data_IF_175644162458
#
_entry.id   IF_175644162458
#
_cell.length_a   1.000
_cell.length_b   1.000
_cell.length_c   1.000
_cell.angle_alpha   90.00
_cell.angle_beta   90.00
_cell.angle_gamma   90.00
#
_symmetry.space_group_name_H-M   'P 1'
#
loop_
_entity.id
_entity.type
_entity.pdbx_description
1 polymer ?
#
# COMPACT_ATOMS: atom_id res chain seq x y z
N UNK A 1 26.66 12.41 6.00
CA UNK A 1 25.86 12.47 7.56
C UNK A 1 24.36 11.44 7.47
N UNK A 2 23.52 12.33 7.04
CA UNK A 2 22.17 12.16 6.47
C UNK A 2 21.86 11.05 5.78
N UNK A 3 22.85 11.02 4.17
CA UNK A 3 22.46 10.38 3.07
C UNK A 3 23.36 9.59 3.37
N UNK A 4 24.36 9.22 4.25
CA UNK A 4 24.81 8.30 4.48
C UNK A 4 23.65 7.05 5.75
N UNK A 5 23.44 7.80 6.52
CA UNK A 5 22.29 7.07 6.80
C UNK A 5 21.17 6.17 6.21
N UNK A 6 20.64 7.14 5.47
CA UNK A 6 19.46 6.64 4.54
C UNK A 6 19.94 5.76 3.39
N UNK A 7 21.17 5.85 2.64
CA UNK A 7 21.59 5.07 2.01
C UNK A 7 22.23 3.54 2.59
N UNK A 8 22.84 3.51 4.08
CA UNK A 8 22.74 2.10 4.89
C UNK A 8 21.44 1.77 4.96
N UNK A 9 20.26 2.85 5.50
CA UNK A 9 19.23 2.45 5.60
C UNK A 9 18.61 1.60 4.44
N UNK A 10 18.54 2.12 3.20
CA UNK A 10 18.15 1.52 2.11
C UNK A 10 19.12 -0.45 1.80
N UNK A 11 20.62 0.08 1.57
CA UNK A 11 21.51 -1.30 1.47
C UNK A 11 21.00 -2.47 2.56
N UNK A 12 20.30 -2.02 3.86
CA UNK A 12 19.55 -2.76 4.79
C UNK A 12 18.20 -3.44 4.66
N UNK A 13 17.19 -2.92 3.84
CA UNK A 13 16.37 -3.29 3.62
C UNK A 13 16.61 -4.67 2.37
N UNK A 14 17.29 -4.57 2.06
CA UNK A 14 17.72 -5.97 0.84
C UNK A 14 18.03 -7.19 1.98
N UNK A 15 17.16 -8.07 2.14
CA UNK A 15 17.60 -9.11 2.43
C UNK A 15 18.64 -9.98 2.10
N UNK A 16 19.74 -10.69 3.04
CA UNK A 16 20.74 -11.67 2.51
C UNK A 16 19.94 -13.06 2.39
N UNK A 17 20.81 -13.91 1.65
CA UNK A 17 20.27 -14.99 1.17
C UNK A 17 20.58 -15.92 2.37
N UNK A 18 20.71 -15.59 3.58
CA UNK A 18 20.73 -16.47 5.10
C UNK A 18 19.49 -16.12 5.45
N UNK A 19 18.87 -14.47 5.53
CA UNK A 19 17.54 -14.30 6.11
C UNK A 19 16.49 -14.70 5.20
N UNK A 20 16.63 -14.98 3.67
CA UNK A 20 15.27 -14.87 2.81
C UNK A 20 15.21 -17.07 3.45
N UNK A 21 16.16 -17.55 3.20
CA UNK A 21 16.28 -19.13 3.63
C UNK A 21 16.55 -19.41 5.38
N UNK A 22 16.71 -18.44 6.29
CA UNK A 22 16.20 -18.64 7.26
C UNK A 22 17.74 -19.60 8.04
N UNK A 23 18.66 -18.83 7.84
CA UNK A 23 19.75 -19.83 7.86
C UNK A 23 20.69 -19.15 8.87
N UNK A 24 20.55 -19.50 10.13
CA UNK A 24 21.32 -18.46 11.08
C UNK A 24 22.85 -18.15 10.57
N UNK A 25 23.12 -16.58 11.13
CA UNK A 25 23.75 -15.76 10.57
C UNK A 25 23.61 -14.35 10.72
N UNK A 26 25.17 -13.89 11.37
CA UNK A 26 25.17 -12.27 11.57
C UNK A 26 24.71 -11.79 10.63
N UNK A 27 23.49 -10.72 10.98
CA UNK A 27 22.45 -10.15 10.16
C UNK A 27 21.42 -10.26 9.97
N UNK A 28 21.32 -11.55 9.81
CA UNK A 28 19.87 -12.74 9.13
C UNK A 28 19.41 -12.98 10.65
N UNK A 29 20.24 -13.41 12.29
CA UNK A 29 19.63 -13.49 13.38
C UNK A 29 18.91 -12.77 14.09
N UNK A 30 18.07 -12.28 13.55
CA UNK A 30 17.85 -10.92 14.61
C UNK A 30 16.13 -11.58 14.66
N UNK A 31 15.44 -12.40 14.24
CA UNK A 31 13.90 -12.50 14.25
C UNK A 31 13.36 -11.47 12.48
N UNK A 32 14.42 -11.09 11.56
CA UNK A 32 13.49 -10.37 10.72
C UNK A 32 12.50 -10.87 9.94
N UNK A 33 11.48 -10.23 9.70
CA UNK A 33 9.88 -10.70 9.14
C UNK A 33 10.13 -11.16 7.63
N UNK A 34 11.53 -10.87 6.94
CA UNK A 34 11.54 -10.78 5.62
C UNK A 34 11.97 -12.24 5.21
N UNK A 35 11.42 -13.37 5.36
CA UNK A 35 11.59 -14.51 5.21
C UNK A 35 10.67 -15.44 4.46
N UNK A 36 10.91 -16.18 3.38
CA UNK A 36 9.51 -16.94 2.64
C UNK A 36 9.36 -18.16 3.48
N UNK A 37 10.37 -18.71 4.43
CA UNK A 37 10.11 -20.02 5.01
C UNK A 37 10.23 -21.21 4.46
N UNK A 38 10.66 -21.62 5.20
CA UNK A 38 11.67 -23.52 4.98
C UNK A 38 10.55 -23.90 4.56
N UNK A 39 9.29 -24.29 4.56
CA UNK A 39 7.91 -25.47 3.55
C UNK A 39 8.06 -24.43 2.53
N UNK A 40 7.82 -23.23 2.55
CA UNK A 40 7.78 -22.53 1.45
C UNK A 40 8.79 -22.78 0.05
N UNK A 41 10.22 -23.13 0.65
CA UNK A 41 11.65 -23.64 0.06
C UNK A 41 11.27 -25.06 -0.69
N UNK A 42 11.11 -25.87 0.79
CA UNK A 42 11.29 -26.95 0.50
C UNK A 42 9.99 -27.38 -0.66
N UNK A 43 8.51 -26.78 -0.47
CA UNK A 43 7.75 -27.18 -1.38
C UNK A 43 8.42 -26.46 -3.20
N UNK A 44 8.80 -25.38 -3.13
CA UNK A 44 9.22 -25.13 -4.79
C UNK A 44 10.40 -26.11 -5.30
N UNK A 45 11.03 -26.75 -4.23
CA UNK A 45 12.02 -27.92 -4.55
C UNK A 45 11.37 -28.84 -5.08
N UNK A 46 10.48 -29.54 -3.87
CA UNK A 46 9.76 -30.67 -4.39
C UNK A 46 8.65 -30.73 -6.02
N UNK A 47 8.14 -29.01 -5.95
CA UNK A 47 7.46 -29.08 -6.94
C UNK A 47 7.92 -29.19 -8.18
N UNK A 48 9.84 -28.39 -8.47
CA UNK A 48 10.56 -28.63 -9.31
C UNK A 48 11.01 -30.20 -9.72
N UNK A 49 11.05 -31.17 -8.76
CA UNK A 49 11.91 -32.35 -8.65
C UNK A 49 10.29 -32.82 -9.52
N UNK A 50 9.03 -32.60 -9.10
CA UNK A 50 8.06 -33.40 -9.49
C UNK A 50 7.75 -33.29 -10.86
N UNK A 51 8.26 -31.58 -11.45
CA UNK A 51 8.00 -31.39 -12.60
C UNK A 51 8.55 -32.07 -13.74
N UNK A 52 9.95 -32.54 -13.31
CA UNK A 52 11.49 -32.56 -14.04
C UNK A 52 11.17 -34.61 -14.35
N UNK A 53 10.13 -35.43 -13.16
CA UNK A 53 9.54 -36.48 -13.01
C UNK A 53 8.59 -36.72 -14.18
N UNK A 54 7.50 -35.63 -14.10
CA UNK A 54 6.53 -35.96 -14.78
C UNK A 54 6.21 -35.23 -16.24
N UNK A 55 7.41 -34.20 -16.61
CA UNK A 55 7.24 -32.78 -17.51
C UNK A 55 7.64 -33.68 -19.07
N UNK A 56 6.61 -34.73 -19.16
CA UNK A 56 7.11 -35.37 -21.13
C UNK A 56 6.04 -35.01 -21.58
N UNK A 57 5.16 -34.43 -21.44
CA UNK A 57 4.03 -33.99 -22.13
C UNK A 57 3.59 -32.45 -21.63
N UNK A 58 4.01 -31.42 -21.73
CA UNK A 58 3.51 -30.13 -20.98
C UNK A 58 2.00 -29.62 -21.20
N UNK A 59 1.30 -30.18 -20.00
CA UNK A 59 -0.09 -29.50 -20.09
C UNK A 59 -0.11 -27.97 -19.58
N UNK A 60 -1.47 -27.95 -19.97
CA UNK A 60 -2.42 -26.34 -19.25
C UNK A 60 -1.39 -25.96 -18.07
N UNK A 61 -1.48 -27.31 -16.56
CA UNK A 61 -1.03 -26.88 -15.70
C UNK A 61 0.57 -27.03 -15.32
N UNK A 62 1.23 -27.54 -16.13
CA UNK A 62 2.68 -27.61 -16.31
C UNK A 62 3.36 -26.07 -16.63
N UNK A 63 2.57 -25.20 -17.47
CA UNK A 63 2.57 -24.35 -18.14
C UNK A 63 2.66 -22.95 -16.86
N UNK A 64 1.31 -23.34 -16.27
CA UNK A 64 1.31 -21.75 -15.62
C UNK A 64 2.32 -22.33 -14.07
N UNK A 65 2.37 -23.68 -13.67
CA UNK A 65 3.64 -23.91 -13.28
C UNK A 65 4.99 -23.32 -13.43
N UNK A 66 5.33 -23.56 -15.00
CA UNK A 66 6.68 -23.00 -14.78
C UNK A 66 6.33 -21.17 -14.88
N UNK A 67 5.41 -20.60 -15.13
CA UNK A 67 5.07 -19.39 -15.27
C UNK A 67 5.53 -18.68 -14.22
N UNK A 68 4.46 -19.59 -12.60
CA UNK A 68 4.59 -19.57 -11.61
C UNK A 68 6.44 -19.61 -10.61
N UNK A 69 7.18 -20.35 -11.34
CA UNK A 69 8.79 -20.39 -10.97
C UNK A 69 9.44 -19.45 -11.57
N UNK A 70 8.63 -18.80 -12.91
CA UNK A 70 9.32 -17.31 -13.34
C UNK A 70 9.26 -16.27 -12.76
N UNK A 71 8.16 -16.14 -12.17
CA UNK A 71 7.37 -15.38 -11.30
C UNK A 71 8.17 -15.46 -9.13
N UNK A 72 8.48 -16.57 -9.19
CA UNK A 72 9.39 -16.91 -8.08
C UNK A 72 10.52 -16.37 -8.32
N UNK A 73 11.49 -16.71 -9.23
CA UNK A 73 12.81 -16.01 -8.96
C UNK A 73 12.94 -15.05 -9.62
N UNK A 74 11.95 -14.04 -10.60
CA UNK A 74 11.76 -12.77 -10.38
C UNK A 74 11.55 -11.66 -8.78
N UNK A 75 10.78 -12.46 -8.32
CA UNK A 75 10.65 -11.95 -7.00
C UNK A 75 11.78 -12.28 -6.27
N UNK A 76 12.45 -12.84 -6.33
CA UNK A 76 13.82 -13.41 -5.50
C UNK A 76 15.03 -12.56 -5.83
N UNK A 77 14.96 -12.16 -7.34
CA UNK A 77 16.09 -11.44 -7.87
C UNK A 77 15.63 -9.82 -7.47
N UNK A 78 14.82 -9.62 -7.16
CA UNK A 78 13.96 -7.80 -6.88
C UNK A 78 14.17 -7.73 -5.32
N UNK A 79 14.42 -8.84 -4.66
CA UNK A 79 14.90 -9.12 -3.10
C UNK A 79 16.02 -9.01 -2.78
N UNK A 80 16.50 -9.48 -3.92
CA UNK A 80 18.30 -9.67 -3.71
C UNK A 80 19.04 -8.29 -3.86
N UNK A 81 20.36 -7.97 -3.28
CA UNK A 81 20.96 -6.81 -3.80
C UNK A 81 21.74 -7.46 -5.37
N UNK A 82 21.22 -8.07 -6.00
CA UNK A 82 22.11 -7.91 -7.13
C UNK A 82 21.23 -7.39 -8.49
N UNK A 83 19.58 -6.87 -7.63
CA UNK A 83 19.19 -5.92 -8.79
C UNK A 83 18.98 -4.49 -8.46
N UNK A 84 20.26 -4.00 -7.27
CA UNK A 84 20.12 -2.61 -7.30
C UNK A 84 20.65 -1.83 -8.25
N UNK A 85 21.29 -2.27 -9.35
CA UNK A 85 20.94 -1.03 -10.41
C UNK A 85 19.53 -1.05 -11.13
N UNK A 86 18.84 -2.23 -11.13
CA UNK A 86 17.34 -1.59 -11.62
C UNK A 86 16.83 -0.82 -10.49
N UNK A 87 16.58 -0.91 -9.23
CA UNK A 87 16.26 -0.43 -7.85
C UNK A 87 16.35 1.36 -8.46
N UNK A 88 17.56 1.30 -8.73
CA UNK A 88 18.36 3.28 -8.65
C UNK A 88 18.08 3.97 -9.92
N UNK A 89 17.74 3.06 -10.95
CA UNK A 89 17.50 3.73 -12.67
C UNK A 89 16.17 3.28 -13.16
N UNK A 90 15.16 2.73 -12.16
CA UNK A 90 14.00 2.83 -12.41
C UNK A 90 12.82 3.19 -11.55
N UNK A 91 12.42 4.56 -12.21
CA UNK A 91 11.20 5.07 -11.22
C UNK A 91 10.16 4.29 -10.82
N UNK A 92 9.38 3.50 -11.27
CA UNK A 92 8.75 2.91 -10.94
C UNK A 92 8.52 1.65 -10.12
N UNK A 93 10.17 1.41 -9.77
CA UNK A 93 10.30 0.70 -8.76
C UNK A 93 10.44 1.36 -6.82
N UNK A 94 10.81 3.09 -7.08
CA UNK A 94 10.53 3.49 -6.16
C UNK A 94 9.04 3.83 -5.57
N UNK A 95 8.12 3.57 -6.49
CA UNK A 95 6.97 3.29 -5.76
C UNK A 95 6.42 2.03 -5.00
N UNK A 96 7.60 0.91 -5.33
CA UNK A 96 7.02 0.20 -4.01
C UNK A 96 7.67 -0.07 -2.65
N UNK A 97 8.78 1.38 -2.74
CA UNK A 97 9.34 1.27 -1.33
C UNK A 97 10.62 0.63 -1.02
N UNK A 98 10.67 -0.41 -0.39
CA UNK A 98 11.00 -1.60 -0.11
C UNK A 98 11.27 -2.62 -1.08
N UNK A 99 12.34 -3.54 -1.32
CA UNK A 99 12.83 -4.77 -1.61
C UNK A 99 12.05 -6.17 -1.48
N UNK A 100 12.27 -5.77 -0.14
CA UNK A 100 11.02 -7.27 0.59
C UNK A 100 9.63 -7.45 -0.24
N UNK A 101 9.28 -6.31 -0.64
CA UNK A 101 7.73 -6.25 -0.67
C UNK A 101 7.54 -7.09 -1.51
N UNK A 102 8.37 -7.71 -2.84
CA UNK A 102 8.73 -8.99 -3.51
C UNK A 102 8.28 -9.72 -2.79
N UNK A 103 8.43 -10.14 -1.35
CA UNK A 103 7.80 -11.41 -0.53
C UNK A 103 6.50 -12.05 -1.11
N UNK A 104 5.27 -10.71 -1.63
CA UNK A 104 4.37 -11.50 -1.65
C UNK A 104 3.86 -12.02 -2.88
N UNK A 105 5.16 -11.59 -4.02
CA UNK A 105 4.92 -12.49 -5.00
C UNK A 105 6.06 -13.97 -4.74
N UNK A 106 6.73 -14.08 -3.69
CA UNK A 106 7.53 -15.58 -3.20
C UNK A 106 6.15 -15.96 -2.98
N UNK A 107 5.38 -15.76 -1.69
CA UNK A 107 4.39 -16.45 -1.34
C UNK A 107 3.62 -16.80 -2.00
N UNK A 108 3.29 -16.10 -3.06
CA UNK A 108 2.04 -16.25 -4.54
C UNK A 108 2.21 -17.27 -5.16
N UNK A 109 3.54 -17.36 -5.48
CA UNK A 109 3.84 -18.30 -6.18
C UNK A 109 4.77 -19.69 -5.99
N UNK A 110 5.07 -19.77 -4.14
CA UNK A 110 5.16 -21.28 -3.72
C UNK A 110 3.96 -21.56 -3.04
N UNK A 111 2.80 -21.12 -2.89
CA UNK A 111 1.18 -21.38 -3.26
C UNK A 111 0.36 -22.27 -4.07
N UNK A 112 1.32 -21.54 -5.49
CA UNK A 112 0.78 -22.08 -6.67
C UNK A 112 1.81 -23.40 -6.85
N UNK A 113 2.89 -23.54 -6.41
CA UNK A 113 4.03 -24.20 -6.76
C UNK A 113 3.68 -25.30 -5.50
N UNK A 114 2.68 -25.60 -4.35
CA UNK A 114 2.33 -26.16 -3.56
C UNK A 114 0.83 -27.27 -3.87
N UNK A 115 0.14 -26.06 -4.82
CA UNK A 115 -0.70 -26.66 -5.69
C UNK A 115 -0.60 -27.56 -6.70
N UNK A 116 0.14 -26.88 -7.08
CA UNK A 116 0.63 -27.91 -8.51
C UNK A 116 1.95 -29.13 -8.13
N UNK A 117 2.65 -29.61 -7.09
CA UNK A 117 2.67 -30.32 -6.03
C UNK A 117 1.81 -31.86 -5.71
N UNK A 118 0.49 -30.96 -5.05
CA UNK A 118 -0.31 -32.08 -4.81
C UNK A 118 -1.13 -32.56 -5.65
N UNK A 119 -1.22 -31.88 -6.93
CA UNK A 119 -1.61 -32.39 -8.29
C UNK A 119 -0.95 -33.58 -9.27
N UNK A 120 0.20 -33.37 -9.10
CA UNK A 120 1.29 -34.45 -9.80
C UNK A 120 1.08 -35.34 -8.68
N UNK A 121 0.56 -35.38 -7.49
CA UNK A 121 0.39 -36.20 -6.33
C UNK A 121 -0.68 -36.66 -6.71
N UNK A 122 -1.37 -36.84 -7.37
CA UNK A 122 -2.97 -36.82 -7.54
C UNK A 122 -3.99 -36.62 -6.75
N UNK A 123 -3.50 -35.37 -6.69
CA UNK A 123 -4.62 -34.84 -5.18
C UNK A 123 -4.59 -35.54 -3.83
N UNK A 124 -3.51 -36.18 -3.43
CA UNK A 124 -3.50 -37.01 -2.15
C UNK A 124 -3.40 -35.96 -0.97
N UNK A 125 -4.27 -36.19 -0.13
CA UNK A 125 -5.58 -35.23 0.88
C UNK A 125 -4.44 -35.44 2.13
N UNK A 126 -3.27 -36.39 2.18
CA UNK A 126 -2.61 -36.82 3.37
C UNK A 126 -1.47 -35.51 3.01
N UNK A 127 -0.82 -35.11 1.65
CA UNK A 127 -0.01 -34.23 1.58
C UNK A 127 -0.34 -32.71 1.84
N UNK A 128 -2.01 -32.79 1.19
CA UNK A 128 -2.70 -30.84 1.28
C UNK A 128 -2.33 -31.13 2.56
N UNK A 129 -3.12 -31.75 3.77
CA UNK A 129 -2.57 -31.92 5.69
C UNK A 129 -1.86 -31.74 6.07
N UNK A 130 -0.78 -32.46 5.46
CA UNK A 130 1.02 -32.42 5.79
C UNK A 130 1.43 -30.96 5.46
N UNK A 131 0.89 -30.41 4.45
CA UNK A 131 1.97 -28.91 3.58
C UNK A 131 0.58 -27.73 4.47
N UNK A 132 -0.49 -27.98 4.86
CA UNK A 132 -1.36 -26.91 5.70
C UNK A 132 -0.67 -26.99 7.36
N UNK A 133 -0.65 -28.04 7.41
CA UNK A 133 -0.27 -28.33 9.21
C UNK A 133 1.29 -27.76 9.38
N UNK A 134 2.35 -27.97 8.21
CA UNK A 134 3.88 -27.74 8.61
C UNK A 134 3.85 -26.28 8.04
N UNK A 135 2.79 -25.35 7.37
CA UNK A 135 3.04 -24.19 7.30
C UNK A 135 2.13 -23.08 8.69
N UNK A 136 1.21 -23.45 9.12
CA UNK A 136 0.71 -23.34 10.29
C UNK A 136 1.98 -23.80 11.90
N UNK A 137 2.58 -24.40 11.76
CA UNK A 137 3.45 -24.69 12.68
C UNK A 137 4.99 -23.96 12.61
N UNK A 138 5.04 -24.08 10.97
CA UNK A 138 5.87 -22.73 10.98
C UNK A 138 6.25 -21.75 11.44
N UNK A 139 4.86 -21.09 11.03
CA UNK A 139 4.22 -19.74 11.16
C UNK A 139 4.11 -19.27 13.16
N UNK A 140 3.97 -20.50 13.40
CA UNK A 140 3.30 -20.10 15.04
C UNK A 140 4.14 -19.25 16.10
N UNK A 141 5.41 -19.11 15.37
CA UNK A 141 6.53 -17.90 15.40
C UNK A 141 6.02 -16.58 16.45
N UNK A 142 5.00 -16.46 15.23
CA UNK A 142 4.13 -15.22 14.92
C UNK A 142 2.98 -15.01 15.70
N UNK A 143 2.51 -15.77 16.45
CA UNK A 143 1.08 -16.01 17.25
C UNK A 143 1.67 -15.43 18.76
N UNK A 144 2.95 -14.86 18.87
CA UNK A 144 3.11 -14.73 20.48
C UNK A 144 3.64 -12.89 20.10
N UNK A 145 3.42 -12.36 21.66
CA UNK A 145 3.45 -10.84 21.70
C UNK A 145 4.87 -10.91 21.57
N UNK A 146 5.37 -10.42 19.82
CA UNK A 146 7.01 -10.04 19.68
C UNK A 146 7.31 -8.52 19.63
N UNK A 147 7.33 -8.09 20.19
CA UNK A 147 8.10 -6.15 20.25
C UNK A 147 6.70 -5.25 20.67
N UNK A 148 5.52 -5.72 21.02
CA UNK A 148 4.34 -4.44 22.11
C UNK A 148 5.71 -3.60 22.90
N UNK A 149 5.66 -2.35 22.55
CA UNK A 149 6.39 -1.98 23.14
C UNK A 149 4.91 -1.04 24.09
N UNK A 150 4.40 -1.62 25.22
CA UNK A 150 3.16 -1.30 26.15
C UNK A 150 2.81 0.56 26.16
N UNK A 151 2.41 1.12 25.31
CA UNK A 151 1.96 2.15 25.46
C UNK A 151 0.20 2.76 25.48
N UNK A 152 -0.24 3.99 25.91
CA UNK A 152 -1.11 3.86 26.90
C UNK A 152 -1.87 4.43 26.17
N UNK A 153 -3.32 3.95 26.39
CA UNK A 153 -4.66 4.36 25.44
C UNK A 153 -4.41 6.30 24.79
N UNK A 154 -3.92 6.83 25.90
CA UNK A 154 -3.37 7.95 25.84
C UNK A 154 -2.63 8.22 24.77
N UNK A 155 -1.54 7.68 25.11
CA UNK A 155 -0.70 7.60 23.51
C UNK A 155 -1.05 7.78 22.41
N UNK A 156 -2.22 6.69 21.64
CA UNK A 156 -2.77 6.41 20.61
C UNK A 156 -3.38 7.56 20.48
N UNK A 157 -4.46 8.02 21.45
CA UNK A 157 -5.52 9.14 21.50
C UNK A 157 -4.51 10.44 20.57
N UNK A 158 -3.75 10.97 21.46
CA UNK A 158 -2.62 12.14 21.27
C UNK A 158 -1.80 11.58 20.46
N UNK A 159 -1.40 10.78 19.67
CA UNK A 159 -0.47 10.28 18.44
C UNK A 159 -0.77 11.39 17.65
N UNK A 160 0.04 12.51 16.99
CA UNK A 160 0.15 13.28 15.97
C UNK A 160 0.74 13.10 14.80
N UNK A 161 1.75 12.00 14.40
CA UNK A 161 2.13 11.49 13.31
C UNK A 161 1.24 11.08 12.39
N UNK A 162 1.86 10.69 11.42
CA UNK A 162 1.02 10.25 10.12
C UNK A 162 1.44 8.82 9.84
N UNK A 163 0.44 8.31 9.14
CA UNK A 163 1.45 6.67 8.63
C UNK A 163 2.13 6.81 7.62
N UNK A 164 2.67 7.89 7.43
CA UNK A 164 3.71 7.81 6.65
C UNK A 164 5.43 8.57 7.40
N UNK A 165 5.99 7.71 7.05
CA UNK A 165 7.32 7.73 7.85
C UNK A 165 8.62 8.82 7.72
N UNK A 166 8.72 9.70 6.73
CA UNK A 166 8.95 10.53 5.83
C UNK A 166 8.05 11.42 4.87
N UNK A 167 7.05 11.37 4.93
CA UNK A 167 6.18 12.36 4.31
C UNK A 167 6.09 11.68 2.79
N UNK A 168 6.63 10.28 3.00
CA UNK A 168 6.98 9.99 1.25
C UNK A 168 5.48 9.94 0.39
N UNK A 169 4.47 10.02 1.00
CA UNK A 169 2.99 10.47 0.58
C UNK A 169 2.56 11.43 0.08
N UNK A 170 3.46 12.65 0.83
CA UNK A 170 2.70 13.81 1.30
C UNK A 170 2.70 14.36 -0.81
N UNK A 171 1.77 14.98 -0.74
CA UNK A 171 0.88 15.22 -2.06
C UNK A 171 2.17 16.66 -2.70
N UNK A 172 2.42 17.14 -4.03
CA UNK A 172 3.09 17.35 -4.48
C UNK A 172 2.41 18.61 -4.34
N UNK A 173 3.63 19.96 -4.09
CA UNK A 173 3.59 21.32 -3.98
C UNK A 173 2.97 21.59 -2.26
N UNK A 174 3.34 20.87 -1.37
CA UNK A 174 2.96 21.38 -0.09
C UNK A 174 4.40 22.31 1.05
N UNK A 175 4.17 22.79 1.62
CA UNK A 175 5.01 23.94 2.49
C UNK A 175 6.05 23.15 3.25
N UNK A 176 6.87 23.05 3.30
CA UNK A 176 7.34 22.48 4.92
C UNK A 176 7.31 22.97 5.91
N UNK A 177 6.67 24.28 6.03
CA UNK A 177 5.96 24.63 7.32
C UNK A 177 4.89 23.70 7.56
N UNK A 178 3.83 23.32 6.75
CA UNK A 178 2.80 22.34 7.21
C UNK A 178 3.10 21.20 7.65
N UNK A 179 4.36 20.58 7.73
CA UNK A 179 4.18 19.19 7.94
C UNK A 179 4.97 19.37 9.15
N UNK A 180 5.37 20.57 9.57
CA UNK A 180 5.75 20.65 10.96
C UNK A 180 4.79 21.07 12.47
N UNK A 181 3.37 21.45 11.66
CA UNK A 181 2.72 22.22 12.47
C UNK A 181 1.17 21.16 13.09
N UNK A 182 0.88 21.11 14.28
CA UNK A 182 0.10 20.50 14.57
C UNK A 182 -1.14 21.90 14.57
N UNK A 183 -2.30 21.62 13.31
CA UNK A 183 -2.87 22.60 13.10
C UNK A 183 -4.05 22.32 13.07
N UNK A 184 -4.68 23.46 13.86
CA UNK A 184 -6.16 23.17 14.23
C UNK A 184 -7.03 22.67 12.66
N UNK A 185 -7.99 21.90 13.08
CA UNK A 185 -8.99 21.82 12.01
C UNK A 185 -9.12 22.81 11.05
N UNK A 186 -10.05 24.10 11.39
CA UNK A 186 -10.21 24.94 10.90
C UNK A 186 -10.00 26.37 11.47
N UNK A 187 -9.05 26.97 10.63
CA UNK A 187 -8.56 28.31 10.73
C UNK A 187 -8.74 29.69 9.86
N UNK A 188 -9.28 30.60 10.84
CA UNK A 188 -9.51 31.60 10.20
C UNK A 188 -7.91 32.55 9.56
N UNK A 189 -7.47 32.71 8.76
CA UNK A 189 -6.29 33.06 8.60
C UNK A 189 -6.13 34.86 8.26
N UNK A 190 -7.80 35.21 7.86
CA UNK A 190 -7.85 36.88 7.53
C UNK A 190 -9.65 37.12 7.86
N UNK A 191 -9.97 38.09 8.17
CA UNK A 191 -11.48 38.87 7.89
C UNK A 191 -11.73 38.02 9.63
N UNK A 192 -13.10 38.20 9.55
CA UNK A 192 -14.22 37.95 10.98
C UNK A 192 -15.22 36.60 10.78
N UNK A 193 -15.14 35.38 11.09
CA UNK A 193 -15.96 34.43 10.55
C UNK A 193 -16.56 33.73 11.52
N UNK A 194 -17.53 33.30 12.29
CA UNK A 194 -18.26 32.81 13.30
C UNK A 194 -18.34 30.91 12.81
N UNK A 195 -18.00 29.77 12.96
CA UNK A 195 -17.79 28.65 12.48
C UNK A 195 -18.84 28.56 13.20
N UNK A 196 -19.70 26.83 13.25
CA UNK A 196 -21.23 26.56 13.43
C UNK A 196 -21.09 24.81 12.85
N UNK A 197 -21.65 24.02 13.70
CA UNK A 197 -22.35 23.18 13.23
C UNK A 197 -21.46 21.67 12.42
N UNK A 198 -19.84 21.85 12.61
CA UNK A 198 -18.88 21.55 12.50
C UNK A 198 -19.25 19.59 12.11
N UNK A 199 -19.17 18.78 10.90
CA UNK A 199 -19.10 17.58 11.14
C UNK A 199 -17.80 16.79 10.19
N UNK A 200 -17.52 16.06 10.33
CA UNK A 200 -15.88 15.29 10.10
C UNK A 200 -16.30 14.00 9.71
N UNK A 201 -16.13 13.52 8.13
CA UNK A 201 -15.93 12.08 8.11
C UNK A 201 -14.93 12.24 7.06
N UNK A 202 -14.66 10.35 6.86
CA UNK A 202 -13.09 9.98 6.40
C UNK A 202 -13.25 10.83 4.66
N UNK A 203 -14.10 11.20 4.20
CA UNK A 203 -14.63 11.32 2.70
C UNK A 203 -15.26 12.57 2.64
N UNK A 204 -16.12 13.63 3.59
CA UNK A 204 -16.62 14.54 3.72
C UNK A 204 -16.57 15.32 5.11
N UNK A 205 -16.50 16.68 4.59
CA UNK A 205 -15.98 17.94 6.00
C UNK A 205 -17.04 18.69 5.97
N UNK A 206 -17.93 18.91 6.72
CA UNK A 206 -19.26 20.28 6.64
C UNK A 206 -19.45 20.67 7.63
N UNK A 207 -19.32 22.33 7.46
CA UNK A 207 -19.68 23.31 8.69
C UNK A 207 -20.15 24.71 7.95
N UNK A 208 -21.47 25.48 8.92
CA UNK A 208 -21.69 26.39 8.91
C UNK A 208 -20.62 27.77 9.21
N UNK A 209 -20.71 28.74 7.99
CA UNK A 209 -20.29 29.84 8.52
C UNK A 209 -21.36 31.21 8.30
N UNK A 210 -21.15 32.29 9.15
CA UNK A 210 -20.98 33.01 9.51
C UNK A 210 -20.02 34.44 9.01
N UNK A 211 -20.21 34.84 8.03
CA UNK A 211 -18.50 35.56 7.73
C UNK A 211 -19.43 37.45 7.75
N UNK A 212 -18.51 38.11 8.37
CA UNK A 212 -18.72 39.10 9.08
C UNK A 212 -18.16 40.18 8.26
N UNK A 213 -16.67 40.11 7.72
CA UNK A 213 -16.01 40.56 7.10
C UNK A 213 -15.48 39.65 5.88
N UNK A 214 -14.97 39.67 4.44
CA UNK A 214 -14.58 39.03 3.79
C UNK A 214 -13.02 37.92 4.13
N UNK A 215 -13.13 36.81 4.43
CA UNK A 215 -12.37 35.98 5.21
C UNK A 215 -11.46 34.93 4.59
N UNK A 216 -10.33 34.78 4.48
CA UNK A 216 -9.72 33.08 3.95
C UNK A 216 -9.83 32.36 5.20
N UNK A 217 -10.20 31.49 4.69
CA UNK A 217 -10.46 30.10 5.98
C UNK A 217 -9.75 29.13 5.21
N UNK A 218 -8.97 28.03 6.61
CA UNK A 218 -8.12 27.66 5.70
C UNK A 218 -8.49 26.05 6.51
N UNK A 219 -8.24 25.09 6.11
CA UNK A 219 -9.31 23.65 6.61
C UNK A 219 -8.05 22.78 6.66
N UNK A 220 -7.59 22.11 7.58
CA UNK A 220 -6.51 21.15 7.53
C UNK A 220 -5.81 19.77 7.30
N UNK A 221 -6.89 20.03 5.83
CA UNK A 221 -6.58 18.92 4.81
C UNK A 221 -5.72 18.88 3.79
N UNK A 222 -4.36 18.19 3.38
CA UNK A 222 -3.40 18.24 2.56
C UNK A 222 -4.20 17.99 1.21
N UNK A 223 -3.65 19.39 0.12
CA UNK A 223 -4.92 18.95 -0.97
C UNK A 223 -4.22 18.03 -1.87
N UNK A 224 -4.85 17.03 -1.49
CA UNK A 224 -4.82 16.00 -2.61
C UNK A 224 -5.57 15.83 -4.01
N UNK A 225 -4.87 15.43 -5.35
CA UNK A 225 -5.97 15.52 -6.11
C UNK A 225 -7.75 14.55 -6.06
N UNK A 226 -8.69 15.42 -6.04
CA UNK A 226 -9.83 14.85 -6.18
C UNK A 226 -11.29 15.47 -4.91
N UNK A 227 -10.40 16.26 -4.27
CA UNK A 227 -10.99 16.87 -3.04
C UNK A 227 -11.28 18.32 -4.10
N UNK A 228 -12.47 18.91 -3.38
CA UNK A 228 -13.52 19.59 -4.36
C UNK A 228 -14.38 20.40 -2.49
N UNK A 229 -14.20 21.89 -2.75
CA UNK A 229 -15.29 22.40 -1.97
C UNK A 229 -16.69 22.82 -2.74
N UNK A 230 -17.72 22.92 -2.00
CA UNK A 230 -18.82 23.23 -2.36
C UNK A 230 -18.93 24.27 -1.46
N UNK A 231 -19.61 25.64 -1.89
CA UNK A 231 -20.05 26.74 -0.89
C UNK A 231 -21.60 27.17 -1.37
N UNK A 232 -22.76 27.06 -0.66
CA UNK A 232 -24.42 26.82 -0.75
C UNK A 232 -24.37 25.99 -1.93
N UNK A 233 -23.79 24.53 -2.03
CA UNK A 233 -24.27 23.84 -3.07
C UNK A 233 -23.19 23.83 -4.28
N UNK A 234 -23.02 24.94 -4.68
CA UNK A 234 -21.80 25.50 -5.86
C UNK A 234 -20.41 25.51 -5.28
N UNK A 235 -20.04 24.76 -6.78
CA UNK A 235 -18.31 24.80 -6.65
C UNK A 235 -17.15 25.77 -6.46
N UNK A 236 -16.70 25.75 -4.89
CA UNK A 236 -16.11 26.44 -4.85
C UNK A 236 -14.41 26.93 -5.14
N UNK A 237 -13.48 27.57 -5.20
CA UNK A 237 -12.37 27.45 -5.93
C UNK A 237 -11.68 27.84 -4.65
N UNK A 238 -10.65 26.04 -4.73
CA UNK A 238 -9.33 26.28 -3.72
C UNK A 238 -8.11 27.05 -4.16
N UNK A 239 -7.97 27.84 -3.51
CA UNK A 239 -6.63 28.84 -3.52
C UNK A 239 -5.30 27.45 -3.42
N UNK A 240 -4.83 27.84 -4.68
CA UNK A 240 -3.37 27.07 -4.71
C UNK A 240 -2.49 27.41 -4.66
N UNK A 241 -1.14 27.66 -3.65
CA UNK A 241 -0.01 27.80 -3.23
C UNK A 241 -0.22 29.15 -2.41
N UNK A 242 -1.25 29.16 -1.35
CA UNK A 242 -1.43 30.24 -1.03
C UNK A 242 -0.30 30.71 0.19
N UNK A 243 0.13 32.13 0.41
CA UNK A 243 0.71 32.33 1.21
C UNK A 243 0.40 33.91 1.64
N UNK A 244 0.92 34.03 3.26
CA UNK A 244 0.71 35.72 3.72
C UNK A 244 2.01 35.51 4.76
N UNK A 245 1.61 36.78 5.07
CA UNK A 245 2.32 37.32 6.31
C UNK A 245 2.78 36.37 7.31
N UNK A 246 1.58 35.37 7.88
CA UNK A 246 1.78 34.43 8.95
C UNK A 246 2.41 33.39 8.73
N UNK A 247 2.82 32.61 7.10
CA UNK A 247 3.12 31.32 7.09
C UNK A 247 2.59 31.12 5.56
N UNK A 248 3.34 30.12 5.00
CA UNK A 248 3.02 28.98 3.87
C UNK A 248 2.13 27.69 4.02
N UNK A 249 1.20 28.64 3.35
CA UNK A 249 -0.23 27.47 3.17
C UNK A 249 -0.10 26.93 1.71
N UNK A 250 0.94 26.80 1.39
CA UNK A 250 0.81 25.36 0.00
C UNK A 250 0.48 24.50 0.41
N UNK A 251 -0.18 24.06 -0.23
CA UNK A 251 -0.90 22.41 -0.27
C UNK A 251 -1.61 22.30 0.60
N UNK A 252 -2.33 23.37 1.64
CA UNK A 252 -3.44 23.16 1.86
C UNK A 252 -4.71 23.27 1.31
N UNK A 253 -5.95 22.68 1.84
CA UNK A 253 -7.42 23.51 1.52
C UNK A 253 -8.02 24.90 1.97
N UNK A 254 -7.42 25.72 0.95
CA UNK A 254 -7.60 27.45 1.52
C UNK A 254 -8.80 27.71 0.27
N UNK A 255 -9.87 28.52 0.82
CA UNK A 255 -11.21 28.96 0.49
C UNK A 255 -11.30 30.67 0.85
N UNK A 256 -11.64 31.82 0.28
CA UNK A 256 -12.08 33.06 0.69
C UNK A 256 -13.47 32.88 0.40
N UNK A 257 -14.31 33.48 1.21
CA UNK A 257 -15.68 33.83 1.85
C UNK A 257 -15.58 34.93 1.87
N UNK A 258 -16.77 35.25 0.78
CA UNK A 258 -17.05 37.17 0.97
C UNK A 258 -17.92 36.77 2.18
N UNK A 259 -18.64 38.32 2.56
CA UNK A 259 -19.40 38.23 3.70
C UNK A 259 -20.60 37.73 2.93
N UNK A 260 -21.20 37.18 4.42
CA UNK A 260 -22.89 36.46 4.63
C UNK A 260 -22.53 35.29 5.03
N UNK A 261 -23.51 34.51 4.93
CA UNK A 261 -23.85 32.84 4.94
C UNK A 261 -23.59 32.01 4.62
N UNK A 262 -22.88 30.76 5.05
CA UNK A 262 -22.46 29.84 3.78
C UNK A 262 -22.55 28.73 4.25
N UNK A 263 -22.64 27.28 3.92
CA UNK A 263 -22.51 26.40 4.10
C UNK A 263 -21.24 25.37 3.43
N UNK A 264 -20.05 25.19 4.28
CA UNK A 264 -19.11 25.01 3.28
C UNK A 264 -19.20 23.34 3.56
N UNK A 265 -18.56 23.16 2.51
CA UNK A 265 -18.89 21.24 2.43
C UNK A 265 -17.16 20.52 1.40
N UNK A 266 -16.31 20.07 2.20
CA UNK A 266 -15.38 19.63 1.75
C UNK A 266 -15.54 18.15 1.58
N UNK A 267 -15.18 17.45 0.19
CA UNK A 267 -15.84 16.24 -0.13
C UNK A 267 -14.88 15.78 -0.96
N UNK A 268 -14.43 14.50 -0.63
CA UNK A 268 -13.17 13.54 -1.24
C UNK A 268 -13.88 13.02 -2.93
N UNK A 269 -13.62 13.68 -4.21
CA UNK A 269 -14.66 12.74 -5.23
C UNK A 269 -13.44 11.72 -5.61
N UNK A 270 -14.23 11.49 -6.87
CA UNK A 270 -13.30 10.59 -7.89
C UNK A 270 -12.48 11.16 -8.29
N UNK A 271 -10.71 10.49 -8.88
CA UNK A 271 -10.52 11.18 -9.73
C UNK A 271 -10.54 10.74 -11.31
N UNK A 272 -10.03 11.44 -12.40
CA UNK A 272 -10.36 10.81 -13.61
C UNK A 272 -9.30 9.20 -13.77
N UNK A 273 -8.12 9.49 -12.93
CA UNK A 273 -7.08 7.81 -13.19
C UNK A 273 -7.96 7.11 -12.21
N UNK A 274 -8.76 7.45 -11.36
CA UNK A 274 -9.53 6.48 -10.52
C UNK A 274 -10.70 5.76 -11.25
N UNK A 275 -11.13 6.73 -11.93
CA UNK A 275 -12.60 6.21 -12.67
C UNK A 275 -11.95 5.23 -14.17
N UNK A 276 -10.47 5.21 -14.51
CA UNK A 276 -10.36 4.50 -14.95
C UNK A 276 -10.07 3.39 -15.48
N UNK A 277 -9.35 3.37 -13.46
CA UNK A 277 -8.40 2.49 -12.89
C UNK A 277 -9.86 1.01 -12.50
N UNK A 278 -11.20 1.86 -12.23
CA UNK A 278 -12.29 1.07 -12.04
C UNK A 278 -12.88 0.05 -13.46
N UNK A 279 -12.96 1.35 -14.49
CA UNK A 279 -13.15 0.63 -15.72
C UNK A 279 -12.45 -0.35 -15.90
N UNK A 280 -11.05 -0.10 -15.69
CA UNK A 280 -9.97 -1.22 -16.17
C UNK A 280 -9.77 -2.61 -15.58
N UNK A 281 -10.62 -2.46 -13.84
CA UNK A 281 -10.94 -3.38 -12.83
C UNK A 281 -12.50 -4.21 -13.65
N UNK A 282 -13.73 -3.36 -13.79
CA UNK A 282 -14.78 -4.10 -14.55
C UNK A 282 -14.48 -4.85 -15.95
N UNK A 283 -13.69 -4.23 -16.56
CA UNK A 283 -13.16 -4.61 -17.99
C UNK A 283 -12.89 -6.10 -17.91
N UNK A 284 -11.50 -6.20 -16.58
CA UNK A 284 -11.14 -7.26 -16.28
C UNK A 284 -11.71 -8.41 -15.77
N UNK A 285 -13.13 -8.12 -15.12
CA UNK A 285 -13.52 -9.17 -13.95
C UNK A 285 -14.75 -9.71 -15.27
N UNK A 286 -15.18 -8.77 -16.63
CA UNK A 286 -16.24 -9.02 -17.41
C UNK A 286 -15.02 -10.22 -18.43
N UNK A 287 -13.95 -10.16 -18.50
CA UNK A 287 -13.27 -10.89 -19.25
C UNK A 287 -13.20 -12.51 -18.45
N UNK A 288 -12.33 -12.09 -17.20
CA UNK A 288 -12.75 -13.71 -16.74
C UNK A 288 -13.49 -14.34 -16.70
N UNK A 289 -15.02 -13.38 -16.10
CA UNK A 289 -16.40 -14.23 -16.00
C UNK A 289 -16.83 -15.33 -17.39
N UNK A 290 -16.37 -14.45 -18.36
CA UNK A 290 -16.57 -14.79 -19.66
C UNK A 290 -15.82 -15.78 -20.41
N UNK A 291 -14.82 -15.96 -19.67
CA UNK A 291 -13.60 -17.31 -20.08
C UNK A 291 -14.15 -18.15 -19.01
N UNK A 292 -14.71 -18.17 -17.56
CA UNK A 292 -15.27 -18.81 -16.73
C UNK A 292 -16.36 -19.95 -17.40
N UNK A 293 -17.68 -18.88 -18.28
CA UNK A 293 -18.93 -19.23 -18.54
C UNK A 293 -18.39 -19.85 -20.03
N UNK A 294 -17.48 -19.36 -21.22
CA UNK A 294 -17.33 -20.19 -22.11
C UNK A 294 -16.71 -21.71 -22.10
N UNK A 295 -15.73 -21.64 -20.86
CA UNK A 295 -15.59 -23.30 -20.28
C UNK A 295 -16.49 -24.10 -20.15
N UNK A 296 -17.36 -23.72 -18.64
CA UNK A 296 -18.40 -23.93 -18.29
C UNK A 296 -19.39 -25.06 -19.45
N UNK A 297 -19.81 -24.07 -20.27
CA UNK A 297 -20.81 -24.74 -21.48
C UNK A 297 -19.72 -25.45 -22.43
N UNK A 298 -18.67 -25.64 -22.45
CA UNK A 298 -17.77 -26.29 -23.53
C UNK A 298 -17.25 -27.41 -22.73
N UNK A 299 -17.65 -27.89 -21.59
CA UNK A 299 -17.71 -29.05 -20.88
C UNK A 299 -18.73 -29.98 -20.24
N UNK A 300 -20.24 -29.04 -20.78
CA UNK A 300 -21.41 -29.27 -20.44
C UNK A 300 -22.16 -29.87 -21.68
N UNK A 301 -21.38 -29.45 -23.20
CA UNK A 301 -22.05 -29.80 -24.67
C UNK A 301 -20.83 -31.39 -24.89
#
# INVERSE_FOLDING_TARGET
>A
MIDDVYKNVFWGHFPNLFAILRIPAFGADLGSPFQIGIVHWITALLSIIAFLKFRRNLNKIDKLFLISTVFFFIGLFFMSRASIVLWQNLPLLSTILFPWRFLNLLVFSSAVASAYLIFKLRNNKLVSLILIVAVIYVSRHWWGWVGQIPTSDKYYKDYQETTTDEGEFTPRGISPEIMNHASVNIEILSGATRISNEKLTNNHWQFDTLVLKNSTVKMAILDFPGWKVKINNRDGEIIKNFKNQNGDYSGLIVVNLPEGNYKVEVIFGETRLRILADYLTLASLILIMGLILKRYHAQNR
#
